data_IF_464036807730
#
_entry.id   IF_464036807730
#
_cell.length_a   1.000
_cell.length_b   1.000
_cell.length_c   1.000
_cell.angle_alpha   90.00
_cell.angle_beta   90.00
_cell.angle_gamma   90.00
#
_symmetry.space_group_name_H-M   'P 1'
#
loop_
_entity.id
_entity.type
_entity.pdbx_description
1 polymer ?
#
# COMPACT_ATOMS: atom_id res chain seq x y z
N UNK A 1 3.00 15.49 -9.36
CA UNK A 1 2.77 16.10 -8.15
C UNK A 1 1.20 16.32 -7.69
N UNK A 2 1.10 16.33 -6.45
CA UNK A 2 -0.64 16.14 -5.70
C UNK A 2 -0.91 17.49 -5.90
N UNK A 3 -0.45 18.63 -6.23
CA UNK A 3 -1.21 19.58 -6.41
C UNK A 3 -1.53 20.32 -7.43
N UNK A 4 -1.69 19.77 -8.51
CA UNK A 4 -2.47 19.63 -10.06
C UNK A 4 -4.00 18.89 -9.54
N UNK A 5 -4.14 18.52 -9.20
CA UNK A 5 -5.18 17.21 -8.70
C UNK A 5 -5.65 17.67 -7.20
N UNK A 6 -5.81 17.91 -6.45
CA UNK A 6 -5.49 17.85 -4.90
C UNK A 6 -7.26 18.09 -4.09
N UNK A 7 -7.59 18.81 -5.40
CA UNK A 7 -9.09 19.56 -4.91
C UNK A 7 -9.68 18.29 -5.42
N UNK A 8 -9.28 17.13 -6.20
CA UNK A 8 -10.20 16.23 -6.77
C UNK A 8 -10.35 15.25 -5.95
N UNK A 9 -9.40 14.98 -5.11
CA UNK A 9 -9.01 13.61 -4.40
C UNK A 9 -9.71 13.65 -3.29
N UNK A 10 -11.44 12.69 -3.34
CA UNK A 10 -12.18 12.46 -1.93
C UNK A 10 -11.51 11.29 -1.12
N UNK A 11 -10.15 11.29 -1.21
CA UNK A 11 -9.45 10.50 -0.29
C UNK A 11 -7.87 10.50 -0.01
N UNK A 12 -6.92 10.20 0.55
CA UNK A 12 -5.79 10.20 0.65
C UNK A 12 -4.59 9.48 -0.20
N UNK A 13 -4.03 9.87 -0.96
CA UNK A 13 -3.34 8.92 -1.46
C UNK A 13 -2.56 8.04 -1.23
N UNK A 14 -2.55 6.61 -0.89
CA UNK A 14 -1.61 5.74 -0.15
C UNK A 14 -0.58 4.87 -0.90
N UNK A 15 0.37 4.39 -0.25
CA UNK A 15 1.62 3.73 -0.75
C UNK A 15 1.51 2.22 -0.41
N UNK A 16 1.59 0.99 -0.99
CA UNK A 16 1.84 -0.12 -0.52
C UNK A 16 3.18 -0.38 -0.46
N UNK A 17 4.17 -1.15 -0.29
CA UNK A 17 5.61 -1.12 -0.34
C UNK A 17 6.14 -1.97 1.08
N UNK A 18 7.42 -2.33 0.48
CA UNK A 18 8.06 -3.38 1.26
C UNK A 18 7.94 -2.79 2.75
N UNK A 19 8.07 -3.57 3.56
CA UNK A 19 8.19 -3.46 5.01
C UNK A 19 9.65 -2.76 5.17
N UNK A 20 9.50 -1.94 6.71
CA UNK A 20 10.23 -1.10 7.08
C UNK A 20 11.86 -1.66 7.55
N UNK A 21 12.02 -2.62 6.71
CA UNK A 21 13.30 -4.00 7.68
C UNK A 21 14.18 -3.77 6.42
N UNK A 22 15.54 -4.45 6.55
CA UNK A 22 16.00 -4.49 5.93
C UNK A 22 15.98 -5.86 4.51
N UNK A 23 15.82 -6.03 3.44
CA UNK A 23 15.05 -7.50 2.21
C UNK A 23 16.09 -8.58 2.91
N UNK A 24 15.27 -9.38 3.40
CA UNK A 24 15.70 -11.46 4.15
C UNK A 24 15.66 -11.97 2.72
N UNK A 25 16.64 -12.75 2.84
CA UNK A 25 16.36 -13.85 1.67
C UNK A 25 15.93 -15.45 2.28
N UNK A 26 15.33 -15.27 3.06
CA UNK A 26 14.25 -16.41 3.69
C UNK A 26 12.98 -15.91 2.68
N UNK A 27 12.91 -17.27 2.51
CA UNK A 27 11.30 -17.55 1.75
C UNK A 27 10.28 -16.87 2.51
N UNK A 28 9.97 -17.37 3.82
CA UNK A 28 9.03 -16.93 4.27
C UNK A 28 9.10 -15.16 4.71
N UNK A 29 9.60 -14.68 4.85
CA UNK A 29 10.25 -13.15 5.06
C UNK A 29 9.96 -12.05 3.84
N UNK A 30 10.56 -13.46 2.73
CA UNK A 30 10.24 -12.34 0.97
C UNK A 30 8.67 -12.53 1.14
N UNK A 31 7.82 -12.57 1.13
CA UNK A 31 6.63 -13.03 1.03
C UNK A 31 5.76 -12.37 2.09
N UNK A 32 6.41 -12.13 3.38
CA UNK A 32 5.88 -11.17 4.40
C UNK A 32 6.58 -9.21 3.84
N UNK A 33 7.83 -9.18 3.31
CA UNK A 33 8.02 -8.12 2.93
C UNK A 33 7.55 -7.43 2.04
N UNK A 34 7.40 -7.93 1.10
CA UNK A 34 7.07 -7.49 -0.43
C UNK A 34 5.15 -6.98 -0.18
N UNK A 35 5.00 -6.37 -1.37
CA UNK A 35 3.56 -5.88 -1.93
C UNK A 35 3.01 -7.04 -2.58
N UNK A 36 1.55 -7.41 -1.68
CA UNK A 36 1.12 -8.76 -2.28
C UNK A 36 -0.68 -8.49 -2.37
N UNK A 37 -1.30 -8.55 -2.87
CA UNK A 37 -2.66 -8.50 -3.50
C UNK A 37 -3.46 -8.73 -2.09
N UNK A 38 -3.37 -9.05 -0.93
CA UNK A 38 -4.28 -8.82 0.30
C UNK A 38 -3.56 -7.52 0.65
N UNK A 39 -3.17 -7.01 0.73
CA UNK A 39 -2.11 -5.85 0.87
C UNK A 39 -2.85 -4.45 -0.24
N UNK A 40 -2.80 -4.67 -0.82
CA UNK A 40 -3.18 -3.91 -2.37
C UNK A 40 -4.75 -3.79 -1.92
N UNK A 41 -5.56 -4.79 -1.71
CA UNK A 41 -7.10 -4.71 -1.71
C UNK A 41 -7.40 -4.13 -0.46
N UNK A 42 -6.83 -4.13 0.64
CA UNK A 42 -7.21 -3.62 2.21
C UNK A 42 -6.86 -2.10 1.81
N UNK A 43 -5.62 -1.91 1.44
CA UNK A 43 -5.36 -0.29 0.84
C UNK A 43 -6.57 -0.06 0.11
N UNK A 44 -6.77 -0.39 -0.94
CA UNK A 44 -8.05 0.02 -2.01
C UNK A 44 -9.60 -0.35 -0.62
N UNK A 45 -9.74 -0.65 -0.41
CA UNK A 45 -10.85 -1.12 0.78
C UNK A 45 -10.83 0.22 1.79
N UNK A 46 -9.26 0.61 1.85
CA UNK A 46 -9.80 1.75 3.48
C UNK A 46 -9.60 3.29 2.63
N UNK A 47 -9.09 3.37 1.26
CA UNK A 47 -9.57 4.45 1.08
C UNK A 47 -11.27 3.95 0.69
N UNK A 48 -11.86 3.67 -0.17
CA UNK A 48 -13.34 3.47 -0.38
C UNK A 48 -14.33 3.81 1.12
N UNK A 49 -13.38 3.57 2.14
CA UNK A 49 -14.05 2.89 3.53
C UNK A 49 -14.98 2.20 3.46
N UNK A 50 -15.00 1.15 2.86
CA UNK A 50 -15.38 -0.07 2.53
C UNK A 50 -14.13 -1.28 3.47
N UNK A 51 -15.27 -2.17 4.39
CA UNK A 51 -14.68 -3.18 5.02
C UNK A 51 -14.61 -4.24 4.21
#
# INVERSE_FOLDING_TARGET
LQRYAFDYLDAPVMRVMQTDTPFAFSPTLIDAALPNVDRVVAAVKSVLYRN
#
